data_IF_990111954872
#
_entry.id   IF_990111954872
#
_cell.length_a   1.000
_cell.length_b   1.000
_cell.length_c   1.000
_cell.angle_alpha   90.00
_cell.angle_beta   90.00
_cell.angle_gamma   90.00
#
_symmetry.space_group_name_H-M   'P 1'
#
loop_
_entity.id
_entity.type
_entity.pdbx_description
1 polymer ?
#
# COMPACT_ATOMS: atom_id res chain seq x y z
N UNK A 1 -55.91 -33.22 52.91
CA UNK A 1 -55.84 -34.15 52.62
C UNK A 1 -54.58 -33.87 50.97
N UNK A 2 -53.52 -34.15 51.23
CA UNK A 2 -51.74 -33.80 50.45
C UNK A 2 -52.04 -34.31 49.02
N UNK A 3 -51.60 -33.26 48.06
CA UNK A 3 -50.82 -33.62 46.93
C UNK A 3 -50.18 -32.84 46.38
N UNK A 4 -48.96 -32.79 46.05
CA UNK A 4 -48.26 -32.02 45.14
C UNK A 4 -47.96 -32.39 43.71
N UNK A 5 -48.30 -31.69 42.50
CA UNK A 5 -47.60 -31.27 41.56
C UNK A 5 -47.37 -30.36 40.90
N UNK A 6 -46.04 -29.67 41.27
CA UNK A 6 -44.80 -29.52 40.44
C UNK A 6 -44.39 -29.44 39.04
N UNK A 7 -44.27 -28.86 38.32
CA UNK A 7 -43.23 -29.14 36.84
C UNK A 7 -44.81 -28.14 35.57
N UNK A 8 -44.14 -26.92 35.01
CA UNK A 8 -42.91 -26.37 35.31
C UNK A 8 -43.08 -25.21 34.31
N UNK A 9 -42.09 -24.63 34.16
CA UNK A 9 -42.20 -22.99 33.93
C UNK A 9 -41.12 -22.90 32.66
N UNK A 10 -41.79 -23.25 31.49
CA UNK A 10 -41.26 -22.82 29.97
C UNK A 10 -40.98 -21.43 30.48
N UNK A 11 -40.49 -20.74 30.71
CA UNK A 11 -39.56 -18.79 30.41
C UNK A 11 -38.33 -19.45 29.73
N UNK A 12 -38.72 -19.60 27.65
CA UNK A 12 -37.85 -19.12 26.84
C UNK A 12 -37.46 -17.91 26.64
N UNK A 13 -36.20 -17.66 27.81
CA UNK A 13 -35.16 -16.58 27.66
C UNK A 13 -34.52 -16.35 26.33
N UNK A 14 -35.24 -15.81 25.11
CA UNK A 14 -34.40 -15.48 23.93
C UNK A 14 -33.79 -14.08 24.20
N UNK A 15 -32.24 -14.54 24.79
CA UNK A 15 -31.17 -13.18 24.52
C UNK A 15 -30.41 -13.59 23.35
N UNK A 16 -31.33 -12.80 22.68
CA UNK A 16 -30.91 -12.19 21.22
C UNK A 16 -29.57 -11.43 21.93
N UNK A 17 -28.49 -12.13 22.01
CA UNK A 17 -27.15 -11.27 21.90
C UNK A 17 -27.11 -10.33 20.91
N UNK A 18 -27.22 -9.09 20.80
CA UNK A 18 -26.79 -8.22 19.73
C UNK A 18 -25.72 -7.92 20.19
N UNK A 19 -24.77 -8.77 19.81
CA UNK A 19 -23.30 -8.30 19.55
C UNK A 19 -22.92 -7.18 18.37
N UNK A 20 -23.38 -5.85 19.27
CA UNK A 20 -22.33 -4.40 18.99
C UNK A 20 -21.23 -4.86 18.68
N UNK A 21 -20.69 -5.27 17.56
CA UNK A 21 -19.25 -5.39 16.76
C UNK A 21 -19.43 -3.49 16.84
N UNK A 22 -18.40 -3.31 18.10
CA UNK A 22 -18.24 -1.90 17.92
C UNK A 22 -16.49 -1.93 16.89
N UNK A 23 -16.75 -1.78 15.75
CA UNK A 23 -15.59 -1.34 15.02
C UNK A 23 -14.71 -0.13 15.53
N UNK A 24 -13.66 -0.99 16.37
CA UNK A 24 -12.37 0.41 16.73
C UNK A 24 -12.26 1.44 15.53
N UNK A 25 -12.33 2.15 16.72
CA UNK A 25 -11.48 3.11 15.19
C UNK A 25 -10.24 3.15 14.53
N UNK A 26 -10.17 2.67 13.55
CA UNK A 26 -9.00 2.43 12.39
C UNK A 26 -7.92 3.55 13.08
N UNK A 27 -7.09 2.78 13.51
CA UNK A 27 -5.88 3.83 13.77
C UNK A 27 -5.13 4.64 12.69
N UNK A 28 -5.46 5.81 12.88
CA UNK A 28 -4.37 6.40 11.48
C UNK A 28 -3.31 6.22 11.85
N UNK A 29 -2.34 6.16 10.72
CA UNK A 29 -0.79 6.08 10.69
C UNK A 29 -0.23 7.08 10.38
N UNK A 30 0.49 7.95 11.19
CA UNK A 30 1.12 9.07 11.53
C UNK A 30 1.64 9.23 9.92
N UNK A 31 2.20 10.65 9.88
CA UNK A 31 3.02 10.87 8.53
C UNK A 31 4.32 10.45 8.81
N UNK A 32 5.06 10.40 9.48
CA UNK A 32 6.58 10.02 10.05
C UNK A 32 6.73 8.66 10.04
N UNK A 33 5.24 7.84 10.44
CA UNK A 33 5.52 6.47 9.97
C UNK A 33 5.20 6.00 8.21
N UNK A 34 4.25 6.87 7.78
CA UNK A 34 4.40 6.64 6.52
C UNK A 34 5.66 6.94 5.45
N UNK A 35 5.87 8.35 5.86
CA UNK A 35 7.62 8.72 5.32
C UNK A 35 8.50 7.91 5.51
N UNK A 36 8.76 7.13 6.59
CA UNK A 36 9.64 5.64 6.99
C UNK A 36 9.79 4.72 6.13
N UNK A 37 8.25 4.08 6.08
CA UNK A 37 8.19 2.85 5.19
C UNK A 37 8.38 3.11 3.83
N UNK A 38 8.18 4.78 3.31
CA UNK A 38 8.28 4.90 1.66
C UNK A 38 9.97 5.46 1.21
N UNK A 39 10.30 5.74 2.24
CA UNK A 39 12.26 5.56 2.44
C UNK A 39 12.50 4.83 2.67
N UNK A 40 12.33 3.03 3.05
CA UNK A 40 12.91 1.58 2.97
C UNK A 40 12.36 1.17 1.87
N UNK A 41 10.90 1.69 1.36
CA UNK A 41 10.49 0.92 0.05
C UNK A 41 11.30 1.00 -1.14
N UNK A 42 11.58 2.71 -1.14
CA UNK A 42 12.68 3.05 -2.02
C UNK A 42 13.74 2.98 -1.62
N UNK A 43 14.65 2.54 -1.04
CA UNK A 43 15.67 2.38 -0.80
C UNK A 43 16.28 0.29 -1.53
N UNK A 44 14.66 -0.52 -0.82
CA UNK A 44 14.95 -1.59 -1.32
C UNK A 44 14.89 -1.84 -3.17
N UNK A 45 13.95 -0.82 -3.96
CA UNK A 45 14.50 -0.42 -5.08
C UNK A 45 15.37 -0.09 -5.82
N UNK A 46 16.15 0.77 -5.31
CA UNK A 46 17.70 1.51 -5.50
C UNK A 46 18.88 0.25 -5.58
N UNK A 47 18.78 -0.71 -4.60
CA UNK A 47 19.45 -1.69 -4.02
C UNK A 47 19.69 -2.34 -4.97
N UNK A 48 18.48 -2.58 -6.19
CA UNK A 48 18.43 -3.45 -7.16
C UNK A 48 19.63 -2.68 -8.14
N UNK A 49 20.11 -2.11 -8.13
CA UNK A 49 21.27 -1.37 -9.32
C UNK A 49 22.54 -1.96 -8.99
N UNK A 50 22.75 -2.11 -7.27
CA UNK A 50 23.80 -2.56 -7.00
C UNK A 50 24.64 -4.24 -7.80
N UNK A 51 23.76 -5.45 -7.92
CA UNK A 51 24.24 -6.25 -8.14
C UNK A 51 23.32 -7.19 -8.82
N UNK A 52 24.07 -7.96 -10.05
CA UNK A 52 23.34 -9.20 -10.38
C UNK A 52 22.37 -9.92 -9.26
N UNK A 53 20.78 -10.28 -9.29
CA UNK A 53 20.27 -11.14 -8.18
C UNK A 53 19.63 -12.20 -9.06
N UNK A 54 19.01 -13.15 -8.52
CA UNK A 54 18.09 -14.48 -8.88
C UNK A 54 17.04 -13.78 -8.52
N UNK A 55 15.76 -14.25 -9.30
CA UNK A 55 14.72 -13.74 -9.15
C UNK A 55 14.01 -13.61 -8.02
N UNK A 56 14.08 -14.85 -7.25
CA UNK A 56 13.61 -15.39 -6.07
C UNK A 56 14.18 -14.07 -5.02
N UNK A 57 15.70 -14.05 -5.05
CA UNK A 57 16.00 -12.50 -4.21
C UNK A 57 15.24 -11.58 -4.81
N UNK A 58 15.21 -10.62 -5.33
CA UNK A 58 14.51 -9.86 -5.07
C UNK A 58 13.37 -9.85 -5.07
N UNK A 59 12.22 -10.74 -5.23
CA UNK A 59 11.17 -11.05 -4.90
C UNK A 59 11.10 -10.94 -3.03
N UNK A 60 11.97 -11.57 -2.54
CA UNK A 60 12.62 -11.42 -1.09
C UNK A 60 12.68 -10.12 -0.93
N UNK A 61 13.66 -8.95 -1.24
CA UNK A 61 13.81 -8.06 -0.92
C UNK A 61 12.60 -7.29 -0.94
N UNK A 62 12.07 -6.84 -2.11
CA UNK A 62 10.89 -6.19 -2.57
C UNK A 62 9.59 -6.78 -1.45
N UNK A 63 9.50 -8.43 -1.29
CA UNK A 63 7.84 -8.59 -0.09
C UNK A 63 7.67 -7.93 0.78
N UNK A 64 8.76 -7.39 1.71
CA UNK A 64 8.05 -6.56 2.43
C UNK A 64 7.45 -5.46 2.51
N UNK A 65 8.02 -4.92 1.45
CA UNK A 65 7.42 -2.90 1.08
C UNK A 65 6.36 -3.15 0.34
N UNK A 66 5.98 -4.23 -0.50
CA UNK A 66 5.12 -4.12 -1.68
C UNK A 66 4.38 -6.02 -2.21
N UNK A 67 2.93 -5.32 -2.46
CA UNK A 67 2.62 -6.47 -2.81
C UNK A 67 3.24 -7.31 -4.31
N UNK A 68 2.41 -8.85 -3.98
CA UNK A 68 3.23 -9.61 -5.10
C UNK A 68 3.18 -8.70 -6.74
N UNK A 69 1.89 -8.69 -6.73
CA UNK A 69 1.31 -7.90 -8.10
C UNK A 69 1.93 -6.49 -8.21
N UNK A 70 2.10 -5.84 -7.49
CA UNK A 70 2.91 -4.56 -7.60
C UNK A 70 4.71 -5.35 -8.18
N UNK A 71 5.35 -6.46 -7.38
CA UNK A 71 6.44 -6.54 -7.48
C UNK A 71 6.95 -7.26 -8.82
N UNK A 72 5.57 -7.79 -9.37
CA UNK A 72 6.05 -8.31 -10.74
C UNK A 72 5.86 -7.25 -11.37
N UNK A 73 4.81 -6.17 -11.75
CA UNK A 73 5.13 -5.24 -12.23
C UNK A 73 6.35 -4.33 -12.68
N UNK A 74 7.02 -4.12 -11.28
CA UNK A 74 8.05 -3.66 -11.20
C UNK A 74 8.86 -4.21 -11.88
N UNK A 75 9.56 -5.39 -11.49
CA UNK A 75 10.21 -6.26 -12.09
C UNK A 75 10.16 -6.57 -13.43
N UNK A 76 9.14 -6.35 -14.36
CA UNK A 76 8.87 -6.44 -15.43
C UNK A 76 8.92 -5.26 -16.68
N UNK A 77 8.92 -4.07 -15.84
CA UNK A 77 9.26 -2.78 -16.22
C UNK A 77 10.95 -2.96 -16.13
N UNK A 78 11.54 -2.83 -14.59
CA UNK A 78 12.94 -2.28 -14.23
C UNK A 78 13.65 -2.88 -14.23
N UNK A 79 13.92 -4.43 -14.60
CA UNK A 79 14.76 -5.22 -14.19
C UNK A 79 14.78 -6.34 -15.61
N UNK A 80 16.22 -6.13 -15.59
CA UNK A 80 16.82 -7.49 -17.03
C UNK A 80 17.48 -8.46 -16.83
N UNK A 81 17.22 -9.63 -17.48
CA UNK A 81 18.15 -10.74 -17.37
C UNK A 81 19.13 -10.72 -18.34
N UNK A 82 20.58 -11.46 -17.52
CA UNK A 82 21.43 -11.51 -18.05
C UNK A 82 22.01 -13.05 -17.56
N UNK A 83 23.33 -13.60 -18.05
CA UNK A 83 23.94 -15.18 -17.45
C UNK A 83 24.13 -14.85 -16.37
N UNK A 84 24.34 -13.70 -15.36
CA UNK A 84 24.69 -14.04 -13.96
C UNK A 84 23.65 -13.38 -12.78
N UNK A 85 22.63 -13.20 -13.58
CA UNK A 85 21.44 -12.79 -13.00
C UNK A 85 20.61 -11.97 -13.45
N UNK A 86 19.16 -11.02 -12.80
CA UNK A 86 18.52 -9.94 -12.87
C UNK A 86 19.19 -8.61 -12.26
N UNK A 87 19.28 -7.56 -13.04
CA UNK A 87 19.31 -6.37 -12.03
C UNK A 87 18.88 -5.27 -12.54
N UNK A 88 18.89 -4.02 -11.94
CA UNK A 88 17.90 -2.94 -12.26
C UNK A 88 18.78 -1.98 -13.23
N UNK A 89 18.71 -1.64 -14.16
CA UNK A 89 19.39 -0.45 -15.02
C UNK A 89 19.26 0.70 -14.49
N UNK A 90 19.95 1.69 -14.42
CA UNK A 90 19.56 3.40 -14.14
C UNK A 90 18.56 3.58 -15.41
N UNK A 91 17.54 4.14 -15.09
CA UNK A 91 16.59 4.60 -16.06
C UNK A 91 15.79 6.10 -15.60
N UNK A 92 15.69 6.88 -16.67
CA UNK A 92 14.82 8.07 -17.29
C UNK A 92 13.28 7.50 -16.37
N UNK A 93 12.63 6.35 -17.11
CA UNK A 93 11.38 6.36 -16.67
C UNK A 93 11.36 5.61 -14.67
N UNK A 94 10.54 7.17 -14.42
CA UNK A 94 9.95 6.43 -13.19
C UNK A 94 9.05 5.85 -12.18
N UNK A 95 8.00 5.52 -13.57
CA UNK A 95 7.26 4.76 -13.27
C UNK A 95 7.33 3.63 -12.25
N UNK A 96 6.31 2.95 -11.38
CA UNK A 96 6.46 2.42 -10.33
C UNK A 96 7.56 2.30 -9.72
N UNK A 97 8.17 3.07 -9.53
CA UNK A 97 9.70 3.44 -8.40
C UNK A 97 8.61 4.48 -7.25
N UNK A 98 9.17 4.03 -5.83
CA UNK A 98 8.65 5.17 -5.05
C UNK A 98 9.01 6.48 -4.73
N UNK A 99 7.62 7.37 -5.22
CA UNK A 99 8.01 8.63 -5.27
C UNK A 99 8.96 9.21 -4.23
N UNK A 100 9.53 10.50 -4.20
CA UNK A 100 10.42 10.74 -3.44
C UNK A 100 8.96 12.28 -2.95
N UNK A 101 8.35 11.99 -1.87
CA UNK A 101 7.24 12.63 -1.22
C UNK A 101 8.12 13.79 -0.33
N UNK A 102 7.57 14.73 -0.50
CA UNK A 102 7.83 15.97 0.35
C UNK A 102 6.77 15.79 1.41
N UNK A 103 6.25 15.73 2.41
CA UNK A 103 5.46 16.02 3.21
C UNK A 103 5.21 17.51 3.24
N UNK A 104 6.18 18.28 3.38
CA UNK A 104 6.07 19.83 4.39
C UNK A 104 5.11 20.77 2.69
N UNK A 105 5.15 20.25 1.40
CA UNK A 105 4.83 21.10 0.74
C UNK A 105 3.49 20.54 -0.06
N UNK A 106 3.64 19.75 -0.91
CA UNK A 106 2.54 19.32 -1.92
C UNK A 106 2.11 17.75 -1.49
N UNK A 107 2.42 17.02 -0.50
CA UNK A 107 1.89 15.69 -0.47
C UNK A 107 0.85 15.56 0.39
N UNK A 108 -0.18 15.18 -0.20
CA UNK A 108 -1.63 15.13 0.49
C UNK A 108 -2.02 13.31 0.93
N UNK A 109 -2.38 13.15 2.07
CA UNK A 109 -2.53 11.98 2.47
C UNK A 109 -4.47 11.93 3.12
N UNK A 110 -4.35 11.12 2.52
CA UNK A 110 -5.93 10.19 2.70
C UNK A 110 -5.69 8.94 3.37
N UNK A 111 -6.48 8.66 4.32
CA UNK A 111 -6.65 7.04 4.85
C UNK A 111 -8.20 6.76 5.17
N UNK A 112 -8.38 4.97 4.96
CA UNK A 112 -9.20 4.45 5.19
C UNK A 112 -8.96 3.34 6.28
N UNK A 113 -9.98 2.45 6.58
CA UNK A 113 -9.43 1.20 7.55
C UNK A 113 -8.77 0.81 7.26
N UNK A 114 -8.74 0.08 5.71
CA UNK A 114 -7.94 -0.94 4.89
C UNK A 114 -7.07 0.01 4.32
N UNK A 115 -6.55 1.20 3.71
CA UNK A 115 -5.77 1.60 2.63
C UNK A 115 -5.25 3.31 2.98
N UNK A 116 -4.16 3.30 2.43
CA UNK A 116 -3.54 4.98 2.72
C UNK A 116 -3.35 5.13 0.89
N UNK A 117 -3.76 6.57 0.61
CA UNK A 117 -3.65 6.69 -0.86
C UNK A 117 -2.78 8.27 -0.42
N UNK A 118 -1.05 8.04 -0.97
CA UNK A 118 -0.34 9.03 -0.71
C UNK A 118 -0.38 9.64 -2.39
N UNK A 119 -0.25 11.04 -2.42
CA UNK A 119 -0.26 12.13 -3.86
C UNK A 119 -0.23 13.31 -3.94
N UNK A 120 0.85 13.90 -4.97
CA UNK A 120 0.93 15.01 -5.07
C UNK A 120 0.70 15.56 -6.33
N UNK A 121 0.46 16.33 -7.01
CA UNK A 121 0.56 17.28 -7.89
C UNK A 121 1.58 17.27 -8.51
N UNK A 122 1.43 17.06 -9.74
CA UNK A 122 2.43 17.21 -11.41
C UNK A 122 2.21 18.10 -12.30
N UNK A 123 2.45 19.31 -11.99
CA UNK A 123 2.10 20.40 -13.20
C UNK A 123 2.59 20.13 -14.54
N UNK A 124 1.65 20.75 -15.39
CA UNK A 124 2.46 20.20 -16.79
C UNK A 124 3.75 20.63 -17.47
N UNK A 125 4.47 20.24 -18.25
CA UNK A 125 5.69 20.39 -18.33
C UNK A 125 5.38 20.54 -19.97
N UNK A 126 5.82 21.57 -20.96
CA UNK A 126 5.93 21.44 -22.06
C UNK A 126 7.30 22.09 -22.45
N UNK A 127 8.36 22.18 -21.64
CA UNK A 127 9.70 23.09 -22.08
C UNK A 127 10.76 21.34 -21.88
N UNK A 128 11.35 20.96 -22.91
CA UNK A 128 12.29 19.30 -22.58
C UNK A 128 11.63 18.63 -23.78
N UNK A 129 12.79 17.48 -23.51
CA UNK A 129 12.74 16.42 -24.58
C UNK A 129 10.95 15.18 -24.38
N UNK A 130 10.67 15.64 -22.61
CA UNK A 130 9.76 15.13 -22.93
C UNK A 130 8.23 16.03 -22.45
N UNK A 131 7.19 15.90 -22.42
CA UNK A 131 5.48 16.52 -22.12
C UNK A 131 5.06 16.26 -21.55
N UNK A 132 4.33 16.60 -20.86
CA UNK A 132 3.07 16.14 -20.10
C UNK A 132 1.74 16.97 -19.62
N UNK A 133 0.80 16.85 -19.60
CA UNK A 133 -0.25 17.60 -18.74
C UNK A 133 -0.13 17.80 -18.12
N UNK A 134 -1.12 18.26 -16.51
CA UNK A 134 -1.45 18.77 -15.22
C UNK A 134 -1.66 17.21 -15.25
N UNK A 135 -1.32 16.51 -13.93
CA UNK A 135 -1.73 15.39 -13.38
C UNK A 135 -1.43 14.74 -12.19
N UNK A 136 -1.64 13.91 -11.14
CA UNK A 136 -1.68 13.55 -9.78
C UNK A 136 -0.46 12.32 -10.25
N UNK A 137 0.31 12.25 -9.28
CA UNK A 137 1.15 11.04 -9.07
C UNK A 137 1.17 10.25 -7.57
N UNK A 138 0.75 9.30 -7.57
CA UNK A 138 0.90 8.80 -5.73
C UNK A 138 0.86 7.24 -5.83
N UNK A 139 0.73 6.68 -4.76
CA UNK A 139 0.69 5.19 -4.03
C UNK A 139 -0.89 5.04 -3.43
N UNK A 140 -1.12 3.89 -3.62
CA UNK A 140 -1.98 3.22 -2.50
C UNK A 140 -1.30 2.06 -2.30
N UNK A 141 -1.61 2.23 -0.51
CA UNK A 141 -0.96 1.16 0.23
C UNK A 141 -1.90 0.32 0.96
N UNK A 142 -1.61 -0.48 0.75
CA UNK A 142 -2.67 -1.42 2.30
C UNK A 142 -2.32 -1.59 3.05
N UNK A 143 -2.81 -1.73 4.42
CA UNK A 143 -3.03 -2.36 5.99
C UNK A 143 -3.32 -3.58 5.85
N UNK A 144 -2.55 -4.40 5.93
CA UNK A 144 -2.62 -5.77 5.94
C UNK A 144 -2.00 -5.98 7.48
N UNK A 145 -2.38 -7.09 8.51
CA UNK A 145 -2.01 -7.70 9.50
C UNK A 145 -0.39 -7.47 10.32
N UNK A 146 0.40 -7.58 8.92
CA UNK A 146 1.36 -7.66 9.11
C UNK A 146 2.52 -6.70 8.85
N UNK A 147 1.53 -5.61 8.86
CA UNK A 147 2.02 -4.20 8.30
C UNK A 147 1.67 -3.32 6.72
N UNK A 148 1.81 -2.52 6.28
CA UNK A 148 2.09 -2.04 5.17
C UNK A 148 2.71 -2.49 4.20
N UNK A 149 1.88 -2.52 3.07
CA UNK A 149 2.05 -2.80 1.43
C UNK A 149 2.13 -2.12 0.03
N UNK A 150 2.94 -1.43 -0.40
CA UNK A 150 2.42 -0.71 -1.73
C UNK A 150 1.75 -1.52 -2.75
N UNK A 151 0.56 -1.55 -2.66
CA UNK A 151 0.01 -2.30 -3.72
C UNK A 151 -0.54 -1.52 -4.96
N UNK A 152 -0.73 -0.23 -5.64
CA UNK A 152 -0.45 0.27 -7.13
C UNK A 152 0.10 1.63 -7.03
N UNK A 153 0.84 2.02 -7.88
CA UNK A 153 0.88 3.16 -8.43
C UNK A 153 -0.55 4.21 -9.23
N UNK A 154 -0.10 5.53 -9.14
CA UNK A 154 -1.54 6.08 -8.86
C UNK A 154 -0.79 7.48 -10.36
N UNK A 155 -1.39 7.10 -11.59
CA UNK A 155 -1.14 8.61 -12.20
C UNK A 155 -3.08 8.99 -12.76
N UNK A 156 -3.31 10.15 -12.65
CA UNK A 156 -4.63 10.40 -12.66
C UNK A 156 -4.59 11.84 -13.17
N UNK A 157 -5.54 12.36 -13.79
CA UNK A 157 -6.08 13.68 -14.04
C UNK A 157 -6.60 14.72 -13.14
N UNK A 158 -7.55 13.63 -12.86
CA UNK A 158 -8.67 13.82 -11.69
C UNK A 158 -7.51 13.81 -10.30
N UNK A 159 -8.01 14.32 -9.37
CA UNK A 159 -7.59 13.98 -7.69
C UNK A 159 -8.01 12.66 -7.44
N UNK A 160 -6.70 11.80 -7.15
CA UNK A 160 -7.48 10.58 -6.96
C UNK A 160 -7.52 10.59 -5.36
N UNK A 161 -8.73 9.15 -5.23
CA UNK A 161 -9.69 8.81 -4.16
C UNK A 161 -9.88 7.14 -3.83
N UNK A 162 -9.65 7.27 -2.44
CA UNK A 162 -10.24 5.77 -1.99
C UNK A 162 -11.01 5.71 -1.11
#
# INVERSE_FOLDING_TARGET
>A
MRQLFLGFLCIVAILSGQSVIHALPSEQINSDDIQTFLQQANESQIRLHDEYRSKKEIESLLAPYFTNDYTKQFMEYHTFEFEEGWIALGTDMMALYVPNFNFEENTMVKQTEDQILIYHFVPARSDGPTTWLDHYEGLIIKKLEDGLRIAEYVISEDEPQI
#
